data_IF_894145403794
#
_entry.id   IF_894145403794
#
_cell.length_a   1.000
_cell.length_b   1.000
_cell.length_c   1.000
_cell.angle_alpha   90.00
_cell.angle_beta   90.00
_cell.angle_gamma   90.00
#
_symmetry.space_group_name_H-M   'P 1'
#
loop_
_entity.id
_entity.type
_entity.pdbx_description
1 polymer ?
#
# COMPACT_ATOMS: atom_id res chain seq x y z
N UNK A 1 -16.22 19.27 -4.40
CA UNK A 1 -16.33 17.90 -4.40
C UNK A 1 -16.03 16.85 -4.23
N UNK A 2 -16.33 15.50 -4.06
CA UNK A 2 -15.25 15.04 -3.75
C UNK A 2 -15.74 13.54 -4.83
N UNK A 3 -15.36 13.76 -5.85
CA UNK A 3 -16.24 12.45 -6.43
C UNK A 3 -14.98 11.20 -6.84
N UNK A 4 -15.84 10.05 -6.54
CA UNK A 4 -15.27 8.67 -6.38
C UNK A 4 -15.13 8.43 -7.93
N UNK A 5 -14.16 8.41 -8.21
CA UNK A 5 -13.51 7.90 -9.94
C UNK A 5 -14.00 6.08 -9.90
N UNK A 6 -13.77 5.32 -8.98
CA UNK A 6 -14.15 4.02 -8.78
C UNK A 6 -13.85 3.30 -7.52
N UNK A 7 -13.99 2.16 -7.25
CA UNK A 7 -13.62 1.47 -6.12
C UNK A 7 -13.56 -0.23 -6.49
N UNK A 8 -12.45 -0.46 -6.38
CA UNK A 8 -12.23 -1.97 -6.24
C UNK A 8 -12.05 -3.38 -5.59
N UNK A 9 -12.46 -4.27 -5.11
CA UNK A 9 -11.91 -5.13 -4.03
C UNK A 9 -11.48 -6.23 -4.63
N UNK A 10 -9.95 -6.14 -4.80
CA UNK A 10 -8.70 -6.95 -5.36
C UNK A 10 -8.99 -8.42 -4.48
N UNK A 11 -9.90 -9.46 -4.73
CA UNK A 11 -9.33 -11.03 -3.57
C UNK A 11 -8.42 -11.29 -4.35
N UNK A 12 -7.57 -11.71 -3.12
CA UNK A 12 -6.58 -13.29 -3.63
C UNK A 12 -6.82 -14.67 -3.02
N UNK A 13 -6.63 -15.54 -3.37
CA UNK A 13 -7.00 -17.20 -2.95
C UNK A 13 -5.30 -17.17 -2.00
N UNK A 14 -6.10 -18.26 -0.87
CA UNK A 14 -4.81 -18.88 -0.24
C UNK A 14 -3.66 -19.27 -0.96
N UNK A 15 -4.23 -19.94 -2.46
CA UNK A 15 -3.56 -20.75 -3.48
C UNK A 15 -2.23 -19.54 -4.07
N UNK A 16 -2.91 -18.57 -4.23
CA UNK A 16 -1.89 -17.07 -5.14
C UNK A 16 -1.08 -17.09 -3.77
N UNK A 17 -1.50 -16.67 -2.80
CA UNK A 17 -0.77 -16.35 -1.29
C UNK A 17 0.59 -17.73 -0.56
N UNK A 18 -0.01 -18.49 -1.09
CA UNK A 18 0.86 -19.51 -0.20
C UNK A 18 2.56 -19.72 -0.86
N UNK A 19 2.69 -18.84 -2.04
CA UNK A 19 4.29 -19.35 -2.32
C UNK A 19 5.19 -17.69 -1.34
N UNK A 20 4.14 -17.08 -0.50
CA UNK A 20 4.85 -15.95 0.22
C UNK A 20 5.29 -16.53 1.28
N UNK A 21 6.34 -16.34 2.24
CA UNK A 21 6.92 -16.68 3.14
C UNK A 21 6.14 -15.80 4.41
N UNK A 22 6.89 -14.01 3.82
CA UNK A 22 6.50 -13.05 4.61
C UNK A 22 5.05 -12.36 4.06
N UNK A 23 4.25 -11.64 5.14
CA UNK A 23 3.71 -10.54 4.50
C UNK A 23 4.02 -9.30 3.58
N UNK A 24 5.50 -9.26 3.74
CA UNK A 24 6.35 -8.41 2.79
C UNK A 24 6.56 -8.74 1.64
N UNK A 25 6.61 -9.92 1.16
CA UNK A 25 7.14 -11.03 0.18
C UNK A 25 6.41 -10.53 -0.73
N UNK A 26 4.83 -10.56 -0.69
CA UNK A 26 3.91 -10.02 -1.19
C UNK A 26 3.91 -8.65 -1.78
N UNK A 27 4.63 -7.60 -1.35
CA UNK A 27 4.58 -6.55 -1.90
C UNK A 27 4.27 -6.20 -3.76
N UNK A 28 5.40 -6.57 -4.23
CA UNK A 28 5.41 -6.46 -5.51
C UNK A 28 4.02 -7.13 -6.20
N UNK A 29 3.79 -8.42 -5.92
CA UNK A 29 2.48 -8.94 -6.32
C UNK A 29 1.46 -8.12 -6.60
N UNK A 30 1.14 -7.45 -4.86
CA UNK A 30 0.30 -6.59 -4.83
C UNK A 30 0.26 -5.17 -5.71
N UNK A 31 1.64 -4.88 -5.64
CA UNK A 31 1.59 -3.25 -6.37
C UNK A 31 1.22 -3.79 -7.57
N UNK A 32 1.58 -4.80 -8.65
CA UNK A 32 1.34 -5.62 -10.38
C UNK A 32 -0.13 -5.41 -10.42
N UNK A 33 -0.95 -5.82 -9.48
CA UNK A 33 -2.30 -6.24 -9.40
C UNK A 33 -3.32 -5.14 -9.68
N UNK A 34 -2.68 -3.98 -8.59
CA UNK A 34 -2.59 -2.30 -8.30
C UNK A 34 -2.62 -2.10 -9.65
N UNK A 35 -1.54 -1.76 -10.26
CA UNK A 35 -1.54 -1.12 -11.32
C UNK A 35 -1.69 -1.69 -12.74
N UNK A 36 -2.08 -2.60 -12.66
CA UNK A 36 -2.97 -3.44 -13.79
C UNK A 36 -4.14 -3.39 -13.52
N UNK A 37 -4.82 -3.21 -12.41
CA UNK A 37 -6.52 -2.31 -12.43
C UNK A 37 -6.69 -1.19 -13.11
N UNK A 38 -5.70 -0.23 -12.24
CA UNK A 38 -5.42 1.11 -12.62
C UNK A 38 -5.57 1.38 -14.72
N UNK A 39 -4.39 0.31 -14.93
CA UNK A 39 -4.46 0.30 -16.13
C UNK A 39 -5.75 -0.15 -17.15
N UNK A 40 -6.24 -1.27 -16.56
CA UNK A 40 -7.51 -1.42 -17.18
C UNK A 40 -9.15 -0.25 -17.08
N UNK A 41 -9.00 0.28 -15.73
CA UNK A 41 -9.90 1.83 -15.85
C UNK A 41 -9.48 2.61 -16.70
N UNK A 42 -8.18 2.50 -17.67
CA UNK A 42 -7.92 3.66 -18.64
C UNK A 42 -7.02 4.89 -17.65
N UNK A 43 -6.91 4.85 -16.07
CA UNK A 43 -6.38 5.57 -15.05
C UNK A 43 -4.88 5.83 -15.58
N UNK A 44 -4.57 7.02 -16.00
CA UNK A 44 -3.26 7.58 -15.68
C UNK A 44 -2.90 7.64 -13.97
N UNK A 45 -2.12 6.82 -13.77
CA UNK A 45 -1.36 7.08 -12.26
C UNK A 45 -0.07 8.49 -12.26
N UNK A 46 0.08 9.06 -13.35
CA UNK A 46 1.22 10.10 -13.18
C UNK A 46 0.17 11.29 -12.81
N UNK A 47 -1.07 10.80 -12.64
CA UNK A 47 -2.24 12.30 -12.22
C UNK A 47 -2.44 12.18 -10.86
N UNK A 48 -1.87 11.25 -10.44
CA UNK A 48 -1.91 11.09 -8.84
C UNK A 48 -1.42 12.45 -8.05
N UNK A 49 -1.69 13.29 -6.95
CA UNK A 49 -1.27 13.96 -6.40
C UNK A 49 -0.67 13.35 -4.71
N UNK A 50 -0.80 11.99 -5.06
CA UNK A 50 -1.00 11.68 -3.28
C UNK A 50 -1.03 10.11 -2.87
N UNK A 51 -0.57 9.07 -2.91
CA UNK A 51 -0.89 8.11 -2.17
C UNK A 51 -1.30 7.91 -0.88
N UNK A 52 -2.36 6.96 -0.55
CA UNK A 52 -2.78 7.01 0.99
C UNK A 52 -2.97 5.26 1.25
N UNK A 53 -2.40 5.13 1.98
CA UNK A 53 -2.50 3.72 2.66
C UNK A 53 -3.08 3.12 3.80
N UNK A 54 -3.21 1.91 4.04
CA UNK A 54 -4.17 1.87 5.47
C UNK A 54 -3.03 1.33 6.51
N UNK A 55 -2.80 2.00 7.69
CA UNK A 55 -2.12 2.01 8.41
C UNK A 55 -1.85 0.54 8.87
N UNK A 56 -0.28 -0.33 9.30
CA UNK A 56 -0.33 -1.39 9.60
C UNK A 56 -0.23 -2.06 10.96
N UNK A 57 0.09 -2.71 11.39
CA UNK A 57 0.14 -2.71 13.03
C UNK A 57 1.30 -1.73 13.43
N UNK A 58 0.88 -0.65 14.09
CA UNK A 58 1.86 0.30 14.15
C UNK A 58 2.43 0.38 15.90
N UNK A 59 3.15 0.85 15.94
CA UNK A 59 3.67 1.15 17.35
C UNK A 59 2.20 2.37 18.18
N UNK A 60 1.86 2.03 19.10
CA UNK A 60 1.31 3.01 19.27
C UNK A 60 0.96 5.06 19.37
N UNK A 61 0.20 5.28 18.55
CA UNK A 61 0.30 6.78 18.39
C UNK A 61 -0.75 7.37 18.29
N UNK A 62 -1.19 8.37 18.61
CA UNK A 62 -2.53 9.39 18.00
C UNK A 62 -3.16 9.15 17.08
N UNK A 63 -4.35 9.62 16.48
CA UNK A 63 -5.11 9.34 15.80
C UNK A 63 -4.49 10.90 14.52
N UNK A 64 -4.12 10.17 13.14
CA UNK A 64 -4.08 11.39 12.41
C UNK A 64 -3.56 10.79 10.62
N UNK A 65 -2.98 11.51 10.24
CA UNK A 65 -2.46 11.29 8.64
C UNK A 65 -0.68 11.25 8.86
N UNK A 66 -0.20 10.28 8.62
CA UNK A 66 1.08 10.67 8.79
C UNK A 66 1.47 10.28 7.44
N UNK A 67 3.09 10.82 7.13
CA UNK A 67 3.67 10.63 6.24
C UNK A 67 4.32 9.40 6.09
N UNK A 68 4.75 8.67 5.01
CA UNK A 68 5.27 6.86 5.36
C UNK A 68 6.77 7.59 5.40
N UNK A 69 7.65 7.84 6.55
CA UNK A 69 8.74 7.97 6.97
C UNK A 69 9.66 6.71 6.26
N UNK A 70 10.86 6.97 6.61
CA UNK A 70 11.99 5.65 6.38
C UNK A 70 11.97 4.91 7.22
N UNK A 71 11.59 5.22 8.48
CA UNK A 71 11.23 4.47 9.86
C UNK A 71 10.28 4.01 10.22
N UNK A 72 9.28 4.51 9.29
CA UNK A 72 8.23 3.35 9.48
C UNK A 72 7.83 2.60 8.47
N UNK A 73 8.25 2.80 7.38
CA UNK A 73 8.47 1.88 6.40
C UNK A 73 9.19 0.62 6.65
N UNK A 74 10.82 0.85 7.41
CA UNK A 74 10.97 -0.27 8.05
C UNK A 74 10.13 -0.78 9.21
N UNK A 75 9.74 -0.26 10.02
CA UNK A 75 8.59 -0.56 11.18
C UNK A 75 7.56 -2.10 10.36
N UNK A 76 7.33 -1.16 9.66
CA UNK A 76 6.30 -2.23 8.59
C UNK A 76 6.75 -3.27 7.72
N UNK A 77 8.18 -3.53 7.34
CA UNK A 77 8.66 -4.13 6.33
C UNK A 77 9.08 -5.30 7.57
N UNK A 78 9.48 -5.54 8.60
CA UNK A 78 10.17 -5.91 9.56
C UNK A 78 8.87 -6.11 10.53
N UNK A 79 7.79 -5.73 10.28
CA UNK A 79 6.94 -5.72 11.41
C UNK A 79 6.44 -6.05 12.50
N UNK A 80 7.19 -4.77 13.11
CA UNK A 80 8.00 -4.14 14.31
C UNK A 80 6.71 -4.87 15.82
N UNK A 81 5.34 -4.56 14.98
CA UNK A 81 4.17 -4.44 16.35
C UNK A 81 3.67 -6.32 15.39
N UNK A 82 4.03 -6.72 15.04
CA UNK A 82 3.38 -7.96 14.09
C UNK A 82 3.15 -7.86 12.68
N UNK A 83 3.25 -8.96 12.46
CA UNK A 83 2.97 -9.12 10.66
C UNK A 83 1.70 -9.61 10.65
N UNK A 84 0.90 -8.12 9.59
CA UNK A 84 -0.68 -8.76 9.25
C UNK A 84 -0.80 -7.79 7.93
N UNK A 85 -1.58 -8.08 7.11
CA UNK A 85 -1.45 -8.08 5.31
C UNK A 85 -2.02 -6.48 5.11
N UNK A 86 -2.34 -5.59 6.08
CA UNK A 86 -2.36 -3.89 6.55
C UNK A 86 -1.44 -3.45 6.53
N UNK A 87 -0.08 -4.49 6.96
CA UNK A 87 1.28 -3.45 6.62
C UNK A 87 1.95 -3.32 5.33
N UNK A 88 1.37 -3.90 4.08
CA UNK A 88 1.59 -3.48 2.87
C UNK A 88 0.67 -2.34 2.36
N UNK A 89 0.05 -1.71 3.02
CA UNK A 89 -0.76 -0.61 2.71
C UNK A 89 0.35 0.46 2.66
N UNK A 90 1.12 1.11 4.03
CA UNK A 90 1.73 1.95 4.10
C UNK A 90 3.05 1.85 2.76
N UNK A 91 3.74 0.35 2.86
CA UNK A 91 4.30 0.23 1.76
C UNK A 91 4.24 0.24 0.04
N UNK A 92 2.72 0.09 -0.31
CA UNK A 92 1.90 -0.38 -1.55
C UNK A 92 2.41 1.65 -1.72
N UNK A 93 1.98 2.21 -0.49
CA UNK A 93 1.79 3.42 -0.84
C UNK A 93 2.60 4.60 -1.30
N UNK A 94 3.68 4.18 -0.31
CA UNK A 94 5.79 4.70 -0.56
C UNK A 94 5.87 4.22 -1.60
N UNK A 95 6.19 2.97 -2.17
CA UNK A 95 6.50 2.46 -3.36
C UNK A 95 5.75 2.89 -4.67
N UNK A 96 5.08 3.14 -4.72
CA UNK A 96 4.17 3.71 -5.84
C UNK A 96 4.31 5.38 -5.95
N UNK A 97 4.26 5.65 -4.40
CA UNK A 97 4.34 7.42 -4.47
C UNK A 97 5.82 8.14 -4.55
N UNK A 98 7.22 7.26 -4.36
CA UNK A 98 8.30 7.18 -4.78
C UNK A 98 8.46 7.14 -6.59
N UNK A 99 7.63 6.27 -7.07
CA UNK A 99 7.93 6.08 -8.63
C UNK A 99 7.47 7.41 -9.50
N UNK A 100 6.46 7.87 -8.68
CA UNK A 100 5.45 8.97 -8.93
C UNK A 100 6.01 10.43 -8.68
N UNK A 101 7.12 10.52 -7.93
CA UNK A 101 7.49 11.22 -7.61
C UNK A 101 6.41 12.26 -6.77
N UNK A 102 5.36 11.23 -5.73
CA UNK A 102 4.39 12.13 -4.76
C UNK A 102 4.36 11.79 -3.58
N UNK A 103 4.24 12.62 -2.47
CA UNK A 103 4.05 12.14 -1.24
C UNK A 103 3.18 10.91 -0.74
N UNK A 104 3.34 9.98 0.24
CA UNK A 104 2.81 8.71 0.60
C UNK A 104 2.35 9.19 2.07
N UNK A 105 1.06 8.46 2.53
CA UNK A 105 0.52 8.67 3.92
C UNK A 105 0.12 6.98 4.24
N UNK A 106 -0.31 7.26 5.60
CA UNK A 106 -1.18 6.51 6.18
C UNK A 106 -2.01 7.08 7.16
#
# INVERSE_FOLDING_TARGET
DETLLFEETLRHTTEELAGFNMIVDQKDFRKKVILDVLAEKNFDIKTLDVCVGRGGMLKPIPGGTYAVSDDLLEDLKIGKQGQHASNLGGILAREIGDELGVPSYI
#
